data_IF_888148642796
#
_entry.id   IF_888148642796
#
_cell.length_a   1.000
_cell.length_b   1.000
_cell.length_c   1.000
_cell.angle_alpha   90.00
_cell.angle_beta   90.00
_cell.angle_gamma   90.00
#
_symmetry.space_group_name_H-M   'P 1'
#
loop_
_entity.id
_entity.type
_entity.pdbx_description
1 polymer ?
#
# COMPACT_ATOMS: atom_id res chain seq x y z
N UNK A 1 9.98 -45.11 56.30
CA UNK A 1 9.21 -44.09 56.73
C UNK A 1 8.45 -43.76 57.98
N UNK A 2 8.79 -42.99 58.60
CA UNK A 2 7.88 -42.69 60.27
C UNK A 2 7.75 -41.67 59.53
N UNK A 3 5.82 -41.45 59.65
CA UNK A 3 5.05 -39.91 59.03
C UNK A 3 6.20 -38.91 59.27
N UNK A 4 6.86 -38.21 60.22
CA UNK A 4 7.58 -37.39 60.19
C UNK A 4 8.31 -37.20 58.97
N UNK A 5 9.23 -38.14 58.53
CA UNK A 5 9.85 -37.95 57.63
C UNK A 5 9.12 -37.35 56.26
N UNK A 6 7.63 -37.59 56.02
CA UNK A 6 7.23 -37.97 54.96
C UNK A 6 6.51 -36.46 54.96
N UNK A 7 5.77 -36.15 56.27
CA UNK A 7 5.34 -34.77 56.28
C UNK A 7 6.82 -33.10 56.12
N UNK A 8 7.73 -33.82 56.36
CA UNK A 8 8.98 -32.49 56.42
C UNK A 8 9.85 -32.72 55.06
N UNK A 9 9.27 -33.81 54.11
CA UNK A 9 9.56 -33.93 52.66
C UNK A 9 8.69 -32.74 51.66
N UNK A 10 7.48 -33.58 52.32
CA UNK A 10 5.95 -32.52 51.87
C UNK A 10 5.90 -31.06 51.65
N UNK A 11 7.01 -30.50 53.01
CA UNK A 11 6.68 -29.79 53.76
C UNK A 11 8.10 -28.38 53.13
N UNK A 12 9.37 -29.21 52.70
CA UNK A 12 10.28 -29.17 51.70
C UNK A 12 9.74 -28.37 50.50
N UNK A 13 9.12 -29.62 49.83
CA UNK A 13 8.50 -29.55 47.94
C UNK A 13 7.63 -28.21 48.54
N UNK A 14 6.80 -27.82 49.03
CA UNK A 14 6.14 -26.70 49.20
C UNK A 14 7.01 -25.66 49.36
N UNK A 15 7.95 -25.84 49.95
CA UNK A 15 8.95 -24.35 50.34
C UNK A 15 9.74 -23.86 49.12
N UNK A 16 9.92 -24.99 48.38
CA UNK A 16 10.73 -25.25 46.97
C UNK A 16 9.90 -24.77 46.13
N UNK A 17 8.79 -24.90 45.63
CA UNK A 17 7.98 -24.36 44.64
C UNK A 17 7.50 -23.40 45.01
N UNK A 18 7.29 -22.73 46.60
CA UNK A 18 6.93 -21.25 46.78
C UNK A 18 7.91 -20.36 46.37
N UNK A 19 9.41 -20.68 46.96
CA UNK A 19 10.74 -20.23 46.52
C UNK A 19 10.78 -19.69 44.92
N UNK A 20 10.55 -20.96 44.02
CA UNK A 20 10.45 -20.74 42.73
C UNK A 20 9.82 -20.10 42.13
N UNK A 21 8.11 -20.11 42.41
CA UNK A 21 7.42 -19.07 42.24
C UNK A 21 7.79 -17.82 42.46
N UNK A 22 8.00 -17.12 43.71
CA UNK A 22 8.83 -16.14 43.95
C UNK A 22 9.85 -15.48 43.13
N UNK A 23 10.96 -16.02 43.28
CA UNK A 23 11.82 -15.99 42.68
C UNK A 23 11.80 -15.60 40.96
N UNK A 24 10.52 -16.22 40.45
CA UNK A 24 10.40 -16.23 39.11
C UNK A 24 9.37 -14.79 38.74
N UNK A 25 9.08 -14.61 39.36
CA UNK A 25 8.32 -13.20 39.43
C UNK A 25 9.03 -12.35 39.94
N UNK A 26 10.23 -12.20 40.29
CA UNK A 26 11.03 -11.11 40.83
C UNK A 26 11.53 -10.42 39.75
N UNK A 27 13.12 -9.03 40.08
CA UNK A 27 13.87 -8.60 39.38
C UNK A 27 14.79 -9.61 38.41
N UNK A 28 15.10 -10.55 39.48
CA UNK A 28 16.19 -11.45 39.03
C UNK A 28 15.40 -12.53 37.55
N UNK A 29 14.16 -13.01 37.96
CA UNK A 29 13.09 -13.50 36.70
C UNK A 29 13.36 -12.79 35.37
N UNK A 30 12.73 -11.17 35.51
CA UNK A 30 13.01 -10.73 34.78
C UNK A 30 14.22 -10.44 34.04
N UNK A 31 15.27 -10.08 34.65
CA UNK A 31 16.51 -10.43 34.02
C UNK A 31 17.38 -11.67 33.59
N UNK A 32 17.03 -12.52 33.81
CA UNK A 32 16.89 -14.29 33.39
C UNK A 32 16.01 -14.05 31.61
N UNK A 33 14.50 -13.04 32.05
CA UNK A 33 14.24 -13.41 30.82
C UNK A 33 14.80 -12.83 29.45
N UNK A 34 15.48 -11.57 30.26
CA UNK A 34 16.28 -10.37 29.24
C UNK A 34 17.47 -11.47 28.75
N UNK A 35 17.86 -12.25 29.78
CA UNK A 35 19.44 -13.04 29.23
C UNK A 35 19.27 -14.21 28.15
N UNK A 36 18.17 -14.80 28.54
CA UNK A 36 17.39 -16.21 27.36
C UNK A 36 17.14 -15.82 26.32
N UNK A 37 16.33 -14.22 26.12
CA UNK A 37 15.63 -14.03 24.73
C UNK A 37 16.85 -13.78 24.29
N UNK A 38 17.09 -12.92 24.65
CA UNK A 38 19.20 -12.87 23.89
C UNK A 38 19.77 -14.03 23.63
N UNK A 39 19.86 -14.81 23.77
CA UNK A 39 21.02 -16.07 24.01
C UNK A 39 20.13 -16.79 23.35
N UNK A 40 18.84 -16.85 23.65
CA UNK A 40 17.86 -17.39 22.72
C UNK A 40 17.55 -17.23 21.07
N UNK A 41 17.83 -15.61 21.28
CA UNK A 41 17.60 -15.15 19.58
C UNK A 41 18.69 -15.28 18.43
N UNK A 42 20.31 -15.50 19.40
CA UNK A 42 21.27 -15.27 19.12
C UNK A 42 21.16 -16.88 18.50
N UNK A 43 21.17 -18.01 19.36
CA UNK A 43 20.80 -19.29 19.03
C UNK A 43 20.45 -19.59 18.02
N UNK A 44 19.58 -18.86 17.48
CA UNK A 44 17.82 -19.39 16.62
C UNK A 44 18.80 -18.62 15.06
N UNK A 45 19.16 -17.35 15.10
CA UNK A 45 20.04 -16.52 14.12
C UNK A 45 21.20 -17.02 13.56
N UNK A 46 21.82 -17.93 14.17
CA UNK A 46 22.77 -18.82 13.93
C UNK A 46 22.57 -20.41 13.66
N UNK A 47 21.34 -20.85 13.57
CA UNK A 47 21.09 -22.20 13.25
C UNK A 47 21.22 -22.16 12.16
N UNK A 48 21.30 -23.00 11.07
CA UNK A 48 20.86 -23.38 10.13
C UNK A 48 19.11 -23.37 9.72
N UNK A 49 18.65 -22.55 8.29
CA UNK A 49 17.79 -22.43 8.10
C UNK A 49 16.91 -23.82 7.99
N UNK A 50 17.39 -24.52 7.56
CA UNK A 50 16.36 -25.97 7.35
C UNK A 50 16.31 -27.00 9.12
N UNK A 51 17.05 -26.32 10.14
CA UNK A 51 16.68 -27.10 11.09
C UNK A 51 15.45 -26.44 11.83
N UNK A 52 15.47 -24.93 11.40
CA UNK A 52 14.79 -24.15 12.02
C UNK A 52 13.11 -24.12 11.16
N UNK A 53 13.24 -24.18 10.01
CA UNK A 53 12.15 -24.41 9.06
C UNK A 53 11.81 -25.88 8.61
N UNK A 54 10.79 -26.33 8.71
CA UNK A 54 10.35 -27.35 7.46
C UNK A 54 9.23 -26.71 6.53
N UNK A 55 9.65 -27.01 5.47
CA UNK A 55 8.90 -26.21 4.29
C UNK A 55 7.32 -26.77 4.21
N UNK A 56 7.18 -28.06 4.59
CA UNK A 56 5.30 -28.32 4.90
C UNK A 56 4.91 -27.43 5.87
N UNK A 57 5.59 -27.55 7.40
CA UNK A 57 4.73 -26.73 8.20
C UNK A 57 4.74 -25.15 7.99
N UNK A 58 5.94 -24.39 7.70
CA UNK A 58 5.66 -23.06 6.94
C UNK A 58 4.51 -22.90 5.80
N UNK A 59 4.54 -23.67 4.73
CA UNK A 59 3.60 -23.98 3.91
C UNK A 59 1.85 -23.58 4.63
N UNK A 60 1.83 -24.58 5.40
CA UNK A 60 0.66 -25.05 6.18
C UNK A 60 0.33 -23.55 7.24
N UNK A 61 1.46 -23.03 7.92
CA UNK A 61 1.32 -21.86 8.88
C UNK A 61 0.81 -20.00 8.02
N UNK A 62 1.43 -20.50 6.41
CA UNK A 62 1.04 -19.34 5.76
C UNK A 62 -0.32 -19.92 5.01
N UNK A 63 -0.65 -21.11 4.59
CA UNK A 63 -2.16 -21.20 4.23
C UNK A 63 -3.13 -20.90 5.39
N UNK A 64 -2.79 -21.27 6.83
CA UNK A 64 -3.66 -20.93 7.57
C UNK A 64 -3.88 -19.33 7.92
N UNK A 65 -2.98 -18.79 8.07
CA UNK A 65 -3.13 -17.17 8.08
C UNK A 65 -3.64 -16.66 6.56
N UNK A 66 -3.76 -16.91 5.83
CA UNK A 66 -4.66 -16.95 4.43
C UNK A 66 -5.83 -17.44 4.34
N UNK A 67 -6.61 -18.02 5.06
CA UNK A 67 -7.74 -18.64 5.27
C UNK A 67 -8.60 -17.51 6.15
N UNK A 68 -9.93 -17.80 5.23
CA UNK A 68 -11.31 -16.60 5.42
C UNK A 68 -11.23 -16.01 6.59
N UNK A 69 -11.65 -17.23 7.67
CA UNK A 69 -11.81 -17.49 8.94
C UNK A 69 -10.72 -16.86 9.59
N UNK A 70 -9.22 -16.72 9.61
CA UNK A 70 -8.64 -15.84 10.45
C UNK A 70 -8.13 -14.35 9.42
N UNK A 71 -8.80 -14.65 8.48
CA UNK A 71 -8.60 -13.11 7.83
C UNK A 71 -9.75 -11.59 8.26
N UNK A 72 -10.57 -12.97 8.31
CA UNK A 72 -12.36 -12.19 8.70
C UNK A 72 -12.10 -11.67 9.95
N UNK A 73 -12.05 -12.67 10.61
CA UNK A 73 -12.30 -12.50 12.36
C UNK A 73 -11.38 -11.99 13.15
N UNK A 74 -9.95 -12.12 12.97
CA UNK A 74 -8.85 -11.87 13.81
C UNK A 74 -8.39 -10.55 13.27
N UNK A 75 -7.76 -10.72 11.79
CA UNK A 75 -6.89 -9.42 11.17
C UNK A 75 -7.94 -8.23 10.83
N UNK A 76 -8.91 -8.85 10.06
CA UNK A 76 -9.80 -7.56 9.95
C UNK A 76 -10.55 -6.47 10.75
N UNK A 77 -11.31 -6.70 11.68
CA UNK A 77 -11.59 -5.73 12.81
C UNK A 77 -10.17 -4.99 13.89
N UNK A 78 -8.83 -5.64 13.51
CA UNK A 78 -7.79 -4.81 14.32
C UNK A 78 -7.61 -4.05 12.98
N UNK A 79 -7.18 -4.35 11.75
CA UNK A 79 -6.57 -3.51 10.81
C UNK A 79 -7.94 -2.54 10.48
N UNK A 80 -9.02 -2.89 10.62
CA UNK A 80 -10.12 -1.38 10.23
C UNK A 80 -10.01 -0.88 11.24
N UNK A 81 -10.14 -1.09 12.64
CA UNK A 81 -9.90 -0.05 13.77
C UNK A 81 -8.74 0.75 13.32
N UNK A 82 -7.28 0.18 13.07
CA UNK A 82 -6.61 0.95 13.27
C UNK A 82 -6.50 2.28 12.00
N UNK A 83 -6.96 1.53 11.15
CA UNK A 83 -6.88 2.27 9.80
C UNK A 83 -7.71 3.36 9.68
N UNK A 84 -9.21 3.10 10.50
CA UNK A 84 -10.11 4.30 10.44
C UNK A 84 -9.61 5.04 11.92
N UNK A 85 -9.46 4.84 12.57
CA UNK A 85 -8.46 5.73 13.89
C UNK A 85 -7.51 6.58 13.16
N UNK A 86 -6.27 6.11 12.78
CA UNK A 86 -5.16 6.83 11.99
C UNK A 86 -5.78 8.24 10.64
N UNK A 87 -6.30 7.15 9.78
CA UNK A 87 -7.54 8.08 8.49
C UNK A 87 -8.28 9.55 8.95
N UNK A 88 -8.91 9.41 10.26
CA UNK A 88 -9.23 10.56 11.27
C UNK A 88 -8.48 11.49 11.42
N UNK A 89 -7.10 10.96 12.28
CA UNK A 89 -6.01 11.29 12.35
C UNK A 89 -5.18 12.61 11.12
N UNK A 90 -5.44 11.53 10.05
CA UNK A 90 -4.52 12.50 8.90
C UNK A 90 -5.20 12.97 8.35
N UNK A 91 -6.80 12.97 8.19
CA UNK A 91 -7.90 14.24 7.71
C UNK A 91 -7.46 15.50 8.49
N UNK A 92 -7.41 15.21 9.90
CA UNK A 92 -7.54 17.18 10.75
C UNK A 92 -5.87 16.89 10.42
N UNK A 93 -4.99 16.44 10.11
CA UNK A 93 -3.30 17.15 9.95
C UNK A 93 -3.22 18.31 8.93
N UNK A 94 -3.05 18.86 9.19
CA UNK A 94 -2.40 20.37 8.40
C UNK A 94 -0.95 19.97 7.83
N UNK A 95 -0.01 19.41 8.33
CA UNK A 95 1.00 19.24 8.21
C UNK A 95 1.44 18.58 6.55
N UNK A 96 2.14 19.08 6.23
CA UNK A 96 2.53 18.64 4.25
C UNK A 96 3.28 17.66 4.45
N UNK A 97 2.62 16.67 3.26
CA UNK A 97 2.83 15.15 3.31
C UNK A 97 4.78 14.98 3.21
N UNK A 98 5.45 15.79 3.07
CA UNK A 98 6.89 16.23 2.98
C UNK A 98 7.43 15.91 4.23
N UNK A 99 6.89 15.91 5.21
CA UNK A 99 7.25 15.75 6.05
C UNK A 99 6.90 14.05 7.12
N UNK A 100 6.30 13.45 6.63
CA UNK A 100 6.59 12.02 6.76
C UNK A 100 7.06 11.17 6.05
N UNK A 101 8.02 11.84 4.87
CA UNK A 101 8.62 11.30 4.02
C UNK A 101 10.03 12.03 4.06
N UNK A 102 11.04 10.46 4.59
CA UNK A 102 12.44 11.09 4.77
C UNK A 102 12.79 11.78 3.65
N UNK A 103 13.85 11.68 3.75
CA UNK A 103 15.19 12.36 2.68
C UNK A 103 15.55 11.10 1.93
N UNK A 104 16.00 9.90 2.22
CA UNK A 104 16.21 9.21 1.96
C UNK A 104 15.05 8.18 0.89
N UNK A 105 13.49 8.27 1.61
CA UNK A 105 12.87 7.87 0.92
C UNK A 105 12.46 8.80 -0.47
N UNK A 106 12.59 10.25 -0.27
CA UNK A 106 12.35 11.14 -1.33
C UNK A 106 13.20 10.94 -2.38
N UNK A 107 15.04 10.59 -2.05
CA UNK A 107 16.23 10.43 -2.74
C UNK A 107 15.73 8.88 -3.96
N UNK A 108 14.93 8.14 -3.13
CA UNK A 108 14.79 6.64 -3.64
C UNK A 108 13.53 6.99 -4.87
N UNK A 109 12.78 8.06 -4.63
CA UNK A 109 11.68 7.91 -5.38
C UNK A 109 12.15 9.00 -6.60
N UNK A 110 12.83 10.05 -6.58
CA UNK A 110 13.32 10.66 -7.73
C UNK A 110 14.01 9.65 -8.43
N UNK A 111 15.13 8.69 -8.00
CA UNK A 111 15.59 7.81 -8.64
C UNK A 111 14.65 6.77 -9.50
N UNK A 112 13.92 6.21 -8.95
CA UNK A 112 12.35 5.67 -9.40
C UNK A 112 11.58 6.34 -10.61
N UNK A 113 11.70 7.63 -10.24
CA UNK A 113 11.36 8.83 -11.55
C UNK A 113 11.71 9.07 -12.63
N UNK A 114 13.00 9.16 -12.34
CA UNK A 114 13.80 9.27 -13.65
C UNK A 114 13.61 7.78 -14.38
N UNK A 115 13.41 6.64 -14.18
CA UNK A 115 13.05 5.24 -15.08
C UNK A 115 12.46 5.64 -15.89
N UNK A 116 12.69 4.84 -17.30
CA UNK A 116 11.89 4.91 -18.65
C UNK A 116 10.61 4.34 -18.42
N UNK A 117 10.22 3.11 -17.88
CA UNK A 117 9.55 2.28 -17.98
C UNK A 117 8.68 2.44 -16.75
N UNK A 118 8.03 3.35 -16.27
CA UNK A 118 7.28 3.37 -14.96
C UNK A 118 6.19 3.18 -15.64
N UNK A 119 5.41 3.81 -16.29
CA UNK A 119 4.05 3.37 -16.50
C UNK A 119 4.28 2.31 -17.90
N UNK A 120 3.26 1.21 -18.03
CA UNK A 120 2.82 0.46 -19.01
C UNK A 120 2.54 0.65 -20.61
N UNK A 121 3.02 1.05 -22.04
CA UNK A 121 2.60 1.21 -22.83
C UNK A 121 1.25 1.13 -22.94
N UNK A 122 0.81 -0.17 -23.02
CA UNK A 122 -0.64 -0.54 -23.18
C UNK A 122 -1.50 -0.09 -21.77
N UNK A 123 -1.08 0.77 -20.48
CA UNK A 123 -1.97 1.09 -19.78
C UNK A 123 -2.16 2.56 -20.16
N UNK A 124 -1.34 3.61 -20.78
CA UNK A 124 -1.32 4.78 -21.02
C UNK A 124 -2.59 4.72 -22.53
N UNK A 125 -2.36 3.48 -24.07
CA UNK A 125 -3.17 3.39 -24.68
C UNK A 125 -4.55 3.17 -24.67
N UNK A 126 -4.78 2.32 -23.10
CA UNK A 126 -6.07 1.96 -23.21
C UNK A 126 -6.74 3.35 -22.19
N UNK A 127 -6.09 3.90 -21.46
CA UNK A 127 -6.65 5.23 -20.62
C UNK A 127 -6.97 6.12 -21.56
N UNK A 128 -6.18 6.27 -22.74
CA UNK A 128 -6.00 7.73 -23.34
C UNK A 128 -7.31 7.51 -24.95
N UNK A 129 -7.53 5.94 -25.09
CA UNK A 129 -8.33 5.48 -25.95
C UNK A 129 -9.71 5.35 -25.12
N UNK A 130 -9.97 5.68 -23.90
CA UNK A 130 -11.32 5.42 -22.94
C UNK A 130 -11.96 6.44 -23.61
N UNK A 131 -13.57 6.42 -23.66
CA UNK A 131 -14.70 7.03 -23.91
C UNK A 131 -14.63 8.26 -23.42
N UNK A 132 -14.32 8.78 -22.28
CA UNK A 132 -14.61 9.73 -21.92
C UNK A 132 -13.08 10.56 -22.14
N UNK A 133 -11.97 10.37 -22.54
CA UNK A 133 -11.17 11.46 -23.74
C UNK A 133 -11.67 11.38 -24.25
N UNK A 134 -11.89 10.73 -25.73
CA UNK A 134 -12.54 11.14 -26.72
C UNK A 134 -13.96 11.98 -26.29
N UNK A 135 -14.80 11.76 -25.61
CA UNK A 135 -16.13 13.12 -25.53
C UNK A 135 -15.22 14.60 -24.96
N UNK A 136 -14.36 14.34 -23.97
CA UNK A 136 -13.32 15.65 -23.90
C UNK A 136 -12.64 16.16 -25.06
N UNK A 137 -11.87 15.64 -25.33
CA UNK A 137 -10.95 16.06 -26.64
C UNK A 137 -12.08 16.73 -27.78
N UNK A 138 -13.34 15.44 -27.66
CA UNK A 138 -14.30 16.39 -29.05
C UNK A 138 -14.60 17.71 -28.55
N UNK A 139 -15.10 17.65 -27.00
CA UNK A 139 -15.80 18.76 -26.51
C UNK A 139 -14.58 20.05 -26.78
N UNK A 140 -13.14 20.01 -26.58
CA UNK A 140 -12.39 20.78 -26.27
C UNK A 140 -12.08 21.64 -27.55
N UNK A 141 -11.90 20.40 -28.89
CA UNK A 141 -11.68 20.55 -30.04
C UNK A 141 -13.28 21.38 -30.85
N UNK A 142 -14.27 21.08 -30.38
CA UNK A 142 -15.37 21.96 -30.94
C UNK A 142 -15.61 22.96 -30.46
N UNK A 143 -15.28 23.80 -29.27
CA UNK A 143 -15.00 24.64 -28.66
C UNK A 143 -13.82 25.55 -29.09
N UNK A 144 -12.64 24.90 -29.13
CA UNK A 144 -11.46 25.57 -30.21
C UNK A 144 -12.15 26.48 -31.61
N UNK A 145 -12.69 25.23 -32.01
CA UNK A 145 -13.11 25.34 -33.42
C UNK A 145 -14.02 26.79 -33.56
N UNK A 146 -15.17 26.81 -32.81
CA UNK A 146 -16.30 27.44 -32.02
C UNK A 146 -15.31 28.62 -32.42
N UNK A 147 -14.60 28.84 -31.06
CA UNK A 147 -13.68 30.20 -31.11
C UNK A 147 -12.76 30.66 -32.11
N UNK A 148 -12.19 29.54 -32.38
CA UNK A 148 -11.23 30.31 -33.45
C UNK A 148 -12.27 30.48 -34.66
N UNK A 149 -13.45 30.04 -35.41
CA UNK A 149 -14.13 30.52 -36.02
C UNK A 149 -14.70 31.87 -35.79
N UNK A 150 -15.37 32.46 -34.47
CA UNK A 150 -15.26 33.74 -34.18
C UNK A 150 -14.85 34.45 -34.30
N UNK A 151 -13.33 34.35 -33.78
CA UNK A 151 -11.77 35.04 -34.01
C UNK A 151 -11.53 35.70 -35.05
N UNK A 152 -11.69 34.80 -36.35
CA UNK A 152 -10.97 34.22 -37.82
C UNK A 152 -12.55 34.42 -38.74
N UNK A 153 -13.38 35.01 -38.14
CA UNK A 153 -14.57 35.25 -39.15
C UNK A 153 -14.41 36.33 -40.07
N UNK A 154 -14.33 36.18 -41.16
CA UNK A 154 -14.21 37.02 -42.27
C UNK A 154 -15.40 37.92 -42.21
N UNK A 155 -16.53 37.65 -41.37
CA UNK A 155 -17.25 38.84 -41.01
C UNK A 155 -17.29 39.38 -39.76
N UNK A 156 -16.63 38.88 -38.81
CA UNK A 156 -16.40 39.95 -37.71
C UNK A 156 -14.71 40.44 -37.33
N UNK A 157 -14.02 39.87 -38.13
CA UNK A 157 -12.56 40.35 -37.53
C UNK A 157 -12.12 41.82 -38.41
N UNK A 158 -11.85 42.20 -38.07
CA UNK A 158 -10.93 43.72 -38.17
C UNK A 158 -10.73 43.81 -39.24
N UNK A 159 -9.81 42.53 -40.47
CA UNK A 159 -9.16 42.57 -41.37
C UNK A 159 -10.23 41.35 -42.36
N UNK A 160 -11.35 41.58 -42.57
CA UNK A 160 -12.53 40.97 -43.29
C UNK A 160 -13.06 42.34 -43.66
N UNK A 161 -14.43 41.49 -44.50
CA UNK A 161 -15.60 42.17 -45.00
C UNK A 161 -15.43 43.62 -44.68
N UNK A 162 -15.71 43.91 -43.34
CA UNK A 162 -16.29 45.52 -43.21
C UNK A 162 -14.73 46.56 -43.63
N UNK A 163 -13.61 45.63 -44.11
CA UNK A 163 -12.59 46.42 -44.49
C UNK A 163 -12.47 46.45 -46.22
N UNK A 164 -13.35 45.73 -46.64
CA UNK A 164 -13.99 45.47 -48.18
C UNK A 164 -14.76 46.66 -48.34
N UNK A 165 -15.80 46.85 -47.46
CA UNK A 165 -17.15 47.45 -47.05
C UNK A 165 -16.37 48.94 -47.12
N UNK A 166 -15.79 49.18 -46.56
CA UNK A 166 -14.38 50.32 -46.32
C UNK A 166 -14.13 51.14 -47.78
N UNK A 167 -14.02 50.32 -48.61
CA UNK A 167 -12.88 50.29 -49.79
C UNK A 167 -14.03 50.57 -50.90
N UNK A 168 -15.06 50.68 -50.91
CA UNK A 168 -16.42 51.11 -52.13
C UNK A 168 -16.70 52.42 -52.06
N UNK A 169 -16.82 53.39 -53.07
CA UNK A 169 -17.40 54.09 -53.36
C UNK A 169 -18.92 54.13 -53.97
N UNK A 170 -19.78 55.07 -54.86
CA UNK A 170 -20.82 55.05 -55.04
C UNK A 170 -22.06 54.26 -55.41
N UNK A 171 -21.23 52.60 -55.16
CA UNK A 171 -22.02 51.40 -55.94
C UNK A 171 -23.38 50.84 -54.20
N UNK A 172 -23.04 51.69 -53.23
CA UNK A 172 -23.85 50.82 -51.92
C UNK A 172 -24.81 51.36 -51.83
N UNK A 173 -25.77 51.45 -52.81
CA UNK A 173 -27.37 51.79 -52.72
C UNK A 173 -28.37 49.94 -53.06
N UNK A 174 -28.02 48.94 -53.31
CA UNK A 174 -28.30 48.04 -53.35
C UNK A 174 -28.14 46.40 -52.02
N UNK A 175 -27.64 47.15 -51.25
CA UNK A 175 -26.45 46.42 -49.89
C UNK A 175 -27.32 45.69 -48.90
N UNK A 176 -28.54 46.32 -48.69
CA UNK A 176 -29.31 45.74 -47.39
C UNK A 176 -30.23 44.70 -47.57
N UNK A 177 -30.57 44.01 -49.03
CA UNK A 177 -31.07 43.29 -49.50
C UNK A 177 -30.57 41.96 -49.65
N UNK A 178 -29.00 42.11 -50.12
CA UNK A 178 -27.65 41.30 -50.12
C UNK A 178 -27.52 41.02 -48.73
N UNK A 179 -27.32 41.79 -47.61
CA UNK A 179 -26.67 41.87 -46.27
C UNK A 179 -27.53 40.60 -45.93
N UNK A 180 -29.20 40.89 -45.98
CA UNK A 180 -30.04 39.73 -45.11
C UNK A 180 -29.93 38.48 -46.08
N UNK A 181 -30.27 38.02 -47.60
CA UNK A 181 -29.25 37.13 -47.97
C UNK A 181 -28.24 36.25 -47.92
N UNK A 182 -27.42 37.47 -47.43
CA UNK A 182 -26.06 36.61 -47.09
C UNK A 182 -26.21 35.91 -45.60
N UNK A 183 -26.65 36.72 -44.47
CA UNK A 183 -27.18 36.22 -43.22
C UNK A 183 -28.24 34.69 -43.34
N UNK A 184 -28.64 34.79 -44.53
CA UNK A 184 -29.67 33.93 -44.17
C UNK A 184 -28.82 32.41 -44.81
N UNK A 185 -27.78 32.87 -46.02
CA UNK A 185 -26.77 31.44 -46.32
C UNK A 185 -26.24 31.11 -45.24
N UNK A 186 -25.21 32.10 -44.39
CA UNK A 186 -24.41 32.10 -43.32
C UNK A 186 -25.14 31.41 -42.44
N UNK A 187 -26.08 31.79 -42.31
CA UNK A 187 -26.67 30.83 -40.70
C UNK A 187 -27.19 29.53 -41.35
N UNK A 188 -27.63 29.02 -42.42
CA UNK A 188 -28.01 28.09 -43.00
C UNK A 188 -26.56 27.15 -43.67
N UNK A 189 -25.58 27.34 -43.76
CA UNK A 189 -23.93 27.16 -43.98
C UNK A 189 -23.43 26.71 -42.48
N UNK A 190 -23.63 27.15 -41.38
CA UNK A 190 -23.15 26.95 -39.96
C UNK A 190 -24.20 25.80 -39.68
N UNK A 191 -25.44 25.62 -40.03
CA UNK A 191 -26.23 24.62 -39.70
C UNK A 191 -26.29 23.44 -40.39
N UNK A 192 -26.00 23.46 -41.62
CA UNK A 192 -25.33 22.66 -42.37
C UNK A 192 -23.53 22.09 -41.71
N UNK A 193 -23.53 23.19 -41.97
CA UNK A 193 -21.51 22.71 -41.14
C UNK A 193 -21.38 21.85 -39.97
N UNK A 194 -22.33 22.45 -38.56
CA UNK A 194 -22.55 21.65 -37.35
C UNK A 194 -22.52 20.54 -37.44
N UNK A 195 -23.39 19.50 -37.81
CA UNK A 195 -23.33 17.81 -38.22
C UNK A 195 -22.02 17.49 -38.52
N UNK A 196 -21.15 18.18 -39.70
CA UNK A 196 -20.54 17.20 -40.58
C UNK A 196 -19.16 18.15 -39.11
N UNK A 197 -18.99 19.24 -38.81
CA UNK A 197 -18.10 19.56 -37.67
C UNK A 197 -17.92 18.55 -36.86
N UNK A 198 -19.15 18.34 -36.27
CA UNK A 198 -18.99 17.44 -35.30
C UNK A 198 -18.71 15.70 -35.37
N UNK A 199 -19.03 15.15 -36.79
CA UNK A 199 -18.46 13.92 -37.16
C UNK A 199 -17.07 14.12 -37.45
N UNK A 200 -16.58 15.24 -38.24
CA UNK A 200 -14.92 15.27 -38.43
C UNK A 200 -14.61 14.99 -36.90
N UNK A 201 -14.78 15.79 -35.99
CA UNK A 201 -14.03 16.13 -34.62
C UNK A 201 -14.00 14.85 -34.23
N UNK A 202 -15.59 13.79 -34.08
CA UNK A 202 -15.20 12.31 -33.28
C UNK A 202 -14.13 12.08 -33.91
N UNK A 203 -14.15 11.80 -35.29
CA UNK A 203 -12.56 10.68 -35.94
C UNK A 203 -11.27 11.49 -35.97
N UNK A 204 -11.71 12.77 -35.71
CA UNK A 204 -10.06 13.18 -35.60
C UNK A 204 -9.46 13.15 -33.80
N UNK A 205 -10.59 13.69 -32.80
CA UNK A 205 -10.25 13.02 -31.24
C UNK A 205 -10.20 12.25 -31.10
N UNK A 206 -10.08 10.88 -31.95
CA UNK A 206 -9.67 9.46 -31.22
C UNK A 206 -8.43 9.53 -32.06
N UNK A 207 -8.09 10.21 -32.97
CA UNK A 207 -6.45 10.14 -34.06
C UNK A 207 -5.80 10.90 -32.91
N UNK A 208 -5.95 12.25 -32.32
CA UNK A 208 -5.22 12.72 -31.84
C UNK A 208 -4.91 12.25 -30.42
N UNK A 209 -5.82 11.83 -29.50
CA UNK A 209 -5.82 10.69 -28.95
C UNK A 209 -4.49 9.67 -28.76
N UNK A 210 -4.71 8.95 -29.65
CA UNK A 210 -3.79 8.20 -29.73
C UNK A 210 -2.30 8.64 -30.18
N UNK A 211 -2.49 9.93 -30.96
CA UNK A 211 -1.26 10.54 -31.14
C UNK A 211 -0.36 10.84 -29.83
N UNK A 212 -1.48 11.14 -28.86
CA UNK A 212 -0.99 11.63 -27.84
C UNK A 212 -0.32 10.24 -26.75
N UNK A 213 -1.09 9.31 -26.63
CA UNK A 213 -0.47 7.67 -26.37
C UNK A 213 0.56 7.87 -27.01
N UNK A 214 0.85 7.82 -28.21
CA UNK A 214 2.18 7.55 -28.85
C UNK A 214 3.32 8.29 -28.50
N UNK A 215 2.85 9.42 -27.93
CA UNK A 215 3.89 10.33 -27.84
C UNK A 215 4.44 10.27 -26.96
N UNK A 216 3.53 10.22 -25.51
CA UNK A 216 3.63 10.07 -24.02
C UNK A 216 4.67 9.22 -23.98
N UNK A 217 4.48 7.93 -24.77
CA UNK A 217 4.87 6.34 -24.40
C UNK A 217 6.44 6.47 -25.13
N UNK A 218 6.46 7.69 -26.27
CA UNK A 218 7.93 7.41 -26.72
C UNK A 218 9.24 8.40 -25.75
N UNK A 219 7.93 9.03 -25.92
CA UNK A 219 8.70 10.54 -25.12
C UNK A 219 9.06 10.68 -23.14
N UNK A 220 8.73 9.41 -23.07
CA UNK A 220 8.66 9.05 -21.36
C UNK A 220 9.87 9.46 -20.77
N UNK A 221 11.14 8.63 -21.31
CA UNK A 221 12.55 9.32 -21.06
C UNK A 221 12.95 10.08 -21.10
N UNK A 222 12.50 11.12 -22.22
CA UNK A 222 13.14 12.34 -22.05
C UNK A 222 12.86 13.59 -21.35
N UNK A 223 14.03 14.21 -20.81
CA UNK A 223 14.42 14.73 -19.89
C UNK A 223 13.26 15.71 -19.19
N UNK A 224 12.41 16.47 -20.41
CA UNK A 224 11.05 17.05 -19.45
C UNK A 224 10.17 16.54 -19.22
N UNK A 225 10.07 15.00 -19.83
CA UNK A 225 9.24 14.40 -18.65
C UNK A 225 9.30 13.84 -17.81
N UNK A 226 10.27 13.80 -17.72
CA UNK A 226 11.57 13.19 -16.38
C UNK A 226 11.44 14.40 -15.33
N UNK A 227 11.34 15.78 -15.67
CA UNK A 227 11.66 17.10 -15.01
C UNK A 227 9.88 17.11 -14.55
N UNK A 228 9.14 17.13 -15.38
CA UNK A 228 7.50 17.36 -14.66
C UNK A 228 7.14 16.32 -14.17
N UNK A 229 7.83 15.25 -13.81
CA UNK A 229 7.47 13.48 -13.08
C UNK A 229 8.18 14.20 -11.48
N UNK A 230 9.38 14.78 -11.34
CA UNK A 230 9.77 15.40 -10.37
C UNK A 230 9.21 15.93 -9.54
N UNK A 231 8.66 17.23 -10.75
CA UNK A 231 7.50 18.64 -10.08
C UNK A 231 6.50 18.12 -9.16
N UNK A 232 5.55 17.05 -10.07
CA UNK A 232 4.31 16.69 -9.66
C UNK A 232 5.02 16.05 -8.30
N UNK A 233 5.89 15.40 -7.80
CA UNK A 233 6.34 14.45 -6.84
C UNK A 233 6.53 15.58 -5.74
N UNK A 234 7.06 16.59 -6.21
CA UNK A 234 7.83 17.54 -5.20
C UNK A 234 6.44 18.40 -4.94
N UNK A 235 5.38 18.65 -5.43
CA UNK A 235 4.23 19.43 -5.77
C UNK A 235 3.42 18.40 -4.92
N UNK A 236 3.25 17.50 -4.85
CA UNK A 236 2.53 16.37 -3.82
C UNK A 236 3.25 16.06 -2.26
N UNK A 237 4.18 16.33 -2.54
CA UNK A 237 4.89 16.34 -0.83
C UNK A 237 4.66 17.61 -0.27
N UNK A 238 4.75 18.88 -1.05
CA UNK A 238 4.00 20.28 -0.38
C UNK A 238 2.44 20.22 0.03
N UNK A 239 1.75 19.46 -0.48
CA UNK A 239 0.33 19.35 -0.03
C UNK A 239 -0.16 18.55 1.30
N UNK A 240 -1.07 20.00 2.04
CA UNK A 240 -1.26 19.38 3.41
C UNK A 240 -1.95 17.74 3.24
N UNK A 241 -1.81 16.89 4.54
CA UNK A 241 -2.05 15.79 4.49
C UNK A 241 -3.44 15.72 4.40
N UNK A 242 -4.49 16.65 5.27
CA UNK A 242 -5.63 16.64 5.51
C UNK A 242 -6.52 16.99 3.55
N UNK A 243 -5.54 17.63 2.79
CA UNK A 243 -6.06 17.93 1.29
C UNK A 243 -6.43 16.75 0.80
N UNK A 244 -5.27 15.85 1.26
CA UNK A 244 -5.13 14.75 0.48
C UNK A 244 -5.89 13.59 0.60
N UNK A 245 -6.24 13.54 2.14
CA UNK A 245 -7.19 12.73 2.58
C UNK A 245 -8.40 13.30 2.61
N UNK A 246 -8.58 14.14 1.63
CA UNK A 246 -10.07 14.32 1.92
C UNK A 246 -10.72 13.28 1.02
N UNK A 247 -11.23 13.41 0.00
CA UNK A 247 -11.46 12.21 -1.14
C UNK A 247 -12.04 10.68 -0.23
N UNK A 248 -11.00 10.51 0.45
CA UNK A 248 -11.15 9.22 1.71
C UNK A 248 -11.78 9.28 2.44
N UNK A 249 -13.03 9.81 2.45
CA UNK A 249 -14.63 9.69 3.32
C UNK A 249 -14.43 8.00 4.08
N UNK A 250 -15.53 8.09 5.53
CA UNK A 250 -15.17 6.72 5.82
C UNK A 250 -15.96 5.54 5.05
N UNK A 251 -16.95 5.85 4.32
CA UNK A 251 -17.55 5.33 3.23
C UNK A 251 -16.50 4.62 2.46
N UNK A 252 -15.37 5.55 1.85
CA UNK A 252 -15.06 5.35 0.72
C UNK A 252 -13.57 4.22 1.31
N UNK A 253 -13.29 4.45 2.79
CA UNK A 253 -12.23 3.30 3.63
C UNK A 253 -12.63 2.19 4.05
N UNK A 254 -13.95 2.71 4.18
CA UNK A 254 -14.81 1.00 4.79
C UNK A 254 -14.78 0.08 2.96
N UNK A 255 -15.39 0.74 2.22
CA UNK A 255 -15.83 0.02 0.71
C UNK A 255 -14.20 -0.59 0.57
N UNK A 256 -13.18 0.02 0.31
CA UNK A 256 -11.91 0.00 -0.17
C UNK A 256 -11.08 -1.30 0.65
N UNK A 257 -11.40 -1.16 1.82
CA UNK A 257 -10.99 -2.08 2.57
C UNK A 257 -11.67 -3.74 2.73
N UNK A 258 -12.63 -3.23 2.59
CA UNK A 258 -13.74 -4.47 1.99
C UNK A 258 -13.58 -5.27 0.30
N UNK A 259 -12.98 -4.37 -0.68
CA UNK A 259 -12.38 -4.88 -1.84
C UNK A 259 -11.49 -5.38 -1.37
N UNK A 260 -10.30 -4.50 -0.83
CA UNK A 260 -9.09 -5.36 -0.45
C UNK A 260 -9.39 -6.50 -0.08
N UNK A 261 -10.23 -6.81 1.51
CA UNK A 261 -10.40 -8.67 1.76
C UNK A 261 -10.82 -9.42 0.81
N UNK A 262 -12.13 -8.87 -0.11
CA UNK A 262 -13.03 -9.90 -0.72
C UNK A 262 -11.44 -10.49 -1.87
N UNK A 263 -11.12 -9.17 -2.62
CA UNK A 263 -9.56 -9.74 -3.48
C UNK A 263 -8.62 -10.97 -2.49
N UNK A 264 -8.32 -10.58 -1.49
CA UNK A 264 -6.70 -10.99 -0.84
C UNK A 264 -7.64 -12.59 -0.48
N UNK A 265 -8.86 -12.48 0.06
CA UNK A 265 -9.64 -13.78 0.07
C UNK A 265 -9.52 -14.83 -1.73
N UNK A 266 -10.08 -14.22 -2.64
CA UNK A 266 -10.44 -14.85 -3.57
C UNK A 266 -8.88 -15.41 -4.15
N UNK A 267 -7.66 -14.06 -4.35
CA UNK A 267 -6.57 -14.52 -4.84
C UNK A 267 -5.95 -15.68 -3.63
N UNK A 268 -6.00 -15.84 -2.52
CA UNK A 268 -5.17 -16.59 -1.42
C UNK A 268 -6.22 -18.13 -1.89
N UNK A 269 -7.65 -17.73 -2.39
CA UNK A 269 -8.33 -19.03 -2.26
C UNK A 269 -7.64 -20.03 -3.69
N UNK A 270 -7.13 -19.20 -4.62
CA UNK A 270 -6.84 -20.05 -6.08
C UNK A 270 -6.09 -20.99 -5.66
N UNK A 271 -6.15 -22.52 -6.43
CA UNK A 271 -4.97 -22.94 -6.22
C UNK A 271 -3.77 -22.53 -6.90
N UNK A 272 -3.53 -21.81 -8.06
CA UNK A 272 -2.38 -21.30 -8.53
C UNK A 272 -1.55 -20.59 -7.77
N UNK A 273 -2.76 -19.55 -6.83
CA UNK A 273 -1.17 -19.33 -6.01
C UNK A 273 -1.21 -19.70 -4.96
N UNK A 274 -1.71 -20.84 -4.44
CA UNK A 274 -1.13 -21.39 -3.42
C UNK A 274 -0.13 -22.66 -3.86
N UNK A 275 -0.28 -23.17 -5.16
CA UNK A 275 0.75 -23.97 -6.06
C UNK A 275 2.23 -22.97 -5.73
N UNK A 276 1.78 -22.04 -6.38
CA UNK A 276 3.02 -21.17 -6.83
C UNK A 276 3.73 -20.36 -5.38
N UNK A 277 2.63 -20.31 -4.32
CA UNK A 277 3.38 -20.00 -2.68
C UNK A 277 4.12 -21.08 -2.02
N UNK A 278 3.67 -22.43 -2.07
CA UNK A 278 4.17 -23.06 -1.76
C UNK A 278 5.70 -23.54 -2.26
N UNK A 279 5.41 -23.38 -3.66
CA UNK A 279 7.36 -23.21 -4.69
C UNK A 279 7.81 -21.95 -4.14
N UNK A 280 7.38 -20.70 -4.09
CA UNK A 280 8.03 -19.73 -3.56
C UNK A 280 8.71 -19.98 -1.81
N UNK A 281 8.55 -20.79 -0.90
CA UNK A 281 8.39 -21.03 0.03
C UNK A 281 9.74 -22.47 0.06
N UNK A 282 9.15 -23.37 -0.58
CA UNK A 282 10.54 -23.92 -0.73
C UNK A 282 11.61 -23.76 -1.50
N UNK A 283 11.38 -23.04 -2.62
CA UNK A 283 12.58 -22.73 -3.33
C UNK A 283 13.71 -21.74 -2.23
N UNK A 284 12.95 -20.91 -1.32
CA UNK A 284 13.83 -19.60 -0.93
C UNK A 284 14.55 -20.77 0.94
N UNK A 285 13.35 -21.84 1.37
CA UNK A 285 14.31 -22.75 2.44
C UNK A 285 15.15 -23.55 1.72
N UNK A 286 15.24 -23.84 0.46
CA UNK A 286 16.55 -24.83 0.17
C UNK A 286 17.05 -23.86 -0.26
N UNK A 287 17.38 -23.34 -0.72
CA UNK A 287 18.35 -22.15 -1.37
C UNK A 287 19.14 -21.49 -0.29
N UNK A 288 18.81 -21.69 0.85
CA UNK A 288 19.34 -21.13 2.36
C UNK A 288 19.30 -22.40 3.32
N UNK A 289 18.95 -23.20 3.17
CA UNK A 289 18.93 -24.54 4.43
C UNK A 289 20.38 -24.97 4.70
N UNK A 290 21.15 -24.91 4.45
CA UNK A 290 22.46 -25.21 5.12
C UNK A 290 22.79 -23.74 5.90
N UNK A 291 22.66 -22.33 5.38
CA UNK A 291 22.90 -20.92 6.20
C UNK A 291 22.37 -20.96 7.41
N UNK A 292 23.23 -20.29 8.05
CA UNK A 292 22.48 -19.66 9.55
C UNK A 292 21.58 -18.44 8.85
N UNK A 293 20.63 -18.47 9.90
CA UNK A 293 19.28 -17.86 9.63
C UNK A 293 19.67 -16.38 9.43
N UNK A 294 20.62 -15.87 10.22
CA UNK A 294 21.04 -14.35 9.74
C UNK A 294 21.91 -13.94 8.43
N UNK A 295 22.60 -15.29 7.95
CA UNK A 295 23.46 -15.10 6.14
C UNK A 295 21.91 -14.98 5.54
N UNK A 296 21.26 -15.83 5.68
CA UNK A 296 19.95 -16.12 4.73
C UNK A 296 19.18 -14.56 4.55
N UNK A 297 18.54 -14.03 5.66
CA UNK A 297 18.20 -12.34 6.03
C UNK A 297 18.88 -11.34 5.43
N UNK A 298 20.41 -11.53 5.64
CA UNK A 298 20.93 -10.19 5.27
C UNK A 298 21.36 -10.67 3.50
N UNK A 299 21.32 -12.00 3.12
CA UNK A 299 20.81 -12.19 1.52
C UNK A 299 19.68 -11.05 1.05
N UNK A 300 18.91 -10.59 1.39
CA UNK A 300 17.38 -9.86 1.28
C UNK A 300 17.89 -8.32 1.64
N UNK A 301 19.26 -8.28 2.45
CA UNK A 301 19.33 -6.49 3.44
C UNK A 301 18.22 -7.23 4.51
N UNK A 302 17.68 -8.42 5.31
CA UNK A 302 16.94 -8.06 6.37
C UNK A 302 18.39 -8.36 7.35
N UNK A 303 18.41 -6.79 8.37
CA UNK A 303 19.13 -7.17 9.65
C UNK A 303 18.46 -7.09 11.04
N UNK A 304 18.11 -7.76 11.74
CA UNK A 304 17.40 -8.16 12.94
C UNK A 304 18.03 -7.53 14.08
N UNK A 305 17.81 -6.75 14.79
CA UNK A 305 18.90 -6.12 16.14
C UNK A 305 17.84 -5.30 17.02
N UNK A 306 16.94 -6.71 17.42
CA UNK A 306 16.13 -6.77 18.56
C UNK A 306 16.71 -5.83 19.62
N UNK A 307 16.19 -4.71 20.22
CA UNK A 307 16.18 -4.30 21.62
C UNK A 307 15.30 -4.78 22.91
N UNK A 308 16.15 -5.85 23.23
CA UNK A 308 15.82 -6.90 24.46
C UNK A 308 15.15 -5.81 25.60
N UNK A 309 15.71 -4.90 25.72
CA UNK A 309 15.49 -3.91 27.29
C UNK A 309 13.68 -4.03 26.96
N UNK A 310 13.34 -3.34 26.03
CA UNK A 310 12.28 -3.20 25.14
C UNK A 310 11.60 -3.95 25.35
N UNK A 311 11.49 -5.37 24.40
CA UNK A 311 11.20 -6.36 24.26
C UNK A 311 10.49 -6.69 26.06
N UNK A 312 11.93 -7.03 26.77
CA UNK A 312 11.17 -7.43 28.17
C UNK A 312 10.10 -6.58 29.28
N UNK A 313 10.78 -5.05 29.16
CA UNK A 313 9.70 -4.42 29.57
C UNK A 313 8.15 -4.15 29.56
N UNK A 314 7.87 -4.42 27.66
CA UNK A 314 6.54 -4.96 27.24
C UNK A 314 6.34 -6.21 27.42
N UNK A 315 6.98 -6.92 27.92
CA UNK A 315 6.22 -8.31 27.83
C UNK A 315 6.50 -9.09 29.60
N UNK A 316 7.08 -8.44 30.37
CA UNK A 316 7.20 -8.38 31.64
C UNK A 316 5.53 -8.38 32.84
N UNK A 317 5.09 -6.83 32.22
CA UNK A 317 3.55 -6.54 32.80
C UNK A 317 2.89 -7.84 32.10
N UNK A 318 3.03 -8.25 31.07
CA UNK A 318 1.75 -9.46 30.91
C UNK A 318 2.63 -11.37 31.21
N UNK A 319 3.57 -11.43 31.79
CA UNK A 319 4.39 -13.00 32.37
C UNK A 319 3.76 -12.84 33.96
N UNK A 320 4.32 -11.55 34.70
CA UNK A 320 4.44 -11.59 36.01
C UNK A 320 3.13 -11.96 36.77
N UNK A 321 1.77 -11.36 36.08
CA UNK A 321 0.35 -12.40 36.39
C UNK A 321 0.68 -13.34 36.09
N UNK A 322 0.98 -13.84 34.41
CA UNK A 322 0.54 -15.19 34.42
C UNK A 322 1.63 -16.53 34.84
N UNK A 323 2.57 -16.16 35.30
CA UNK A 323 2.99 -17.22 36.75
C UNK A 323 2.29 -17.12 37.92
N UNK A 324 1.59 -16.50 37.89
CA UNK A 324 0.39 -16.96 39.28
C UNK A 324 -0.80 -17.53 38.88
N UNK A 325 -0.85 -17.93 37.19
CA UNK A 325 -2.30 -18.75 36.91
C UNK A 325 -2.33 -20.87 37.42
N UNK A 326 -3.12 -21.29 37.55
CA UNK A 326 -3.02 -22.42 38.19
C UNK A 326 -2.65 -23.32 36.85
N UNK A 327 -1.98 -23.38 36.28
CA UNK A 327 -1.55 -23.81 34.79
C UNK A 327 -0.10 -23.90 34.80
N UNK A 328 0.63 -22.24 35.05
CA UNK A 328 2.09 -22.14 35.49
C UNK A 328 2.24 -22.56 36.63
N UNK A 329 1.26 -22.24 37.58
CA UNK A 329 1.43 -23.37 39.12
C UNK A 329 2.02 -24.73 39.02
N UNK A 330 0.85 -24.75 38.23
CA UNK A 330 0.81 -26.98 37.89
C UNK A 330 1.93 -27.36 37.14
N UNK A 331 2.89 -26.58 36.70
CA UNK A 331 4.13 -26.66 35.35
C UNK A 331 5.50 -26.12 36.51
N UNK A 332 5.31 -25.48 36.90
CA UNK A 332 6.29 -24.89 38.28
C UNK A 332 6.54 -25.94 39.37
N UNK A 333 4.90 -26.73 39.77
CA UNK A 333 4.85 -27.92 40.93
C UNK A 333 5.76 -29.47 40.50
N UNK A 334 5.24 -29.59 39.18
CA UNK A 334 5.41 -30.72 38.33
C UNK A 334 6.96 -30.13 38.64
N UNK A 335 7.71 -28.96 37.82
CA UNK A 335 8.95 -29.45 37.93
C UNK A 335 10.03 -29.59 38.69
N UNK A 336 10.03 -29.38 40.13
CA UNK A 336 10.14 -29.31 41.55
C UNK A 336 9.85 -30.29 41.86
N UNK A 337 8.37 -30.42 41.79
CA UNK A 337 7.86 -32.43 41.76
C UNK A 337 8.94 -33.72 41.49
N UNK A 338 8.90 -33.63 40.34
CA UNK A 338 9.92 -34.44 39.63
C UNK A 338 11.20 -34.41 40.37
N UNK A 339 11.85 -33.61 40.36
CA UNK A 339 12.99 -33.35 41.39
C UNK A 339 13.10 -34.35 42.30
N UNK A 340 11.67 -34.42 43.31
CA UNK A 340 11.86 -35.12 44.79
C UNK A 340 11.47 -36.31 44.18
N UNK A 341 10.80 -36.78 42.97
CA UNK A 341 10.32 -37.39 42.80
C UNK A 341 11.85 -39.21 42.25
N UNK A 342 12.62 -38.49 41.94
CA UNK A 342 14.27 -38.87 41.38
C UNK A 342 15.10 -39.41 43.07
N UNK A 343 14.80 -38.61 43.99
CA UNK A 343 15.42 -39.02 45.20
C UNK A 343 15.22 -40.29 45.78
N UNK A 344 16.29 -41.41 45.91
CA UNK A 344 15.63 -42.94 46.09
C UNK A 344 15.52 -42.66 47.33
N UNK A 345 14.29 -43.50 47.60
CA UNK A 345 14.01 -43.95 49.04
C UNK A 345 14.43 -44.06 50.16
N UNK A 346 14.95 -43.66 51.04
CA UNK A 346 15.90 -43.73 52.04
C UNK A 346 15.96 -45.61 52.25
N UNK A 347 17.02 -46.05 52.13
CA UNK A 347 16.98 -47.86 52.71
C UNK A 347 16.30 -47.94 54.15
N UNK A 348 15.20 -48.44 54.07
CA UNK A 348 14.81 -49.10 55.49
C UNK A 348 15.94 -49.10 56.15
#
# INVERSE_FOLDING_TARGET
MTTDERTERERRRAAHVAWAKDRLASEWGKAQLRKNLEAGFHAVMEAPVGELFDVDRVARVVEHFTTDPFLTKSVRPLVRAAILLELSRLREDPAKLGVYVSDEARALVETLLEQPELVSPKFVEKIVAHRAFEDIARDVLDDALREFSEKVDPFRAEWGIPSLLKLGGPIAFGLGAFTKAFESVRDEFQKRLEPERKRFLKGFATRALKMVAEFVIKRNGEPQFVALRKELFSWVLEQPVSELMTPASEAVTELSSQIGHELTKHVCSMDATKRRRRAKIEMIVRAHEKQPLRQALATYGATITPNFDVLVEALWPLMAPALKTPELEAFVEGLVGDFYALEPEPSV
#
